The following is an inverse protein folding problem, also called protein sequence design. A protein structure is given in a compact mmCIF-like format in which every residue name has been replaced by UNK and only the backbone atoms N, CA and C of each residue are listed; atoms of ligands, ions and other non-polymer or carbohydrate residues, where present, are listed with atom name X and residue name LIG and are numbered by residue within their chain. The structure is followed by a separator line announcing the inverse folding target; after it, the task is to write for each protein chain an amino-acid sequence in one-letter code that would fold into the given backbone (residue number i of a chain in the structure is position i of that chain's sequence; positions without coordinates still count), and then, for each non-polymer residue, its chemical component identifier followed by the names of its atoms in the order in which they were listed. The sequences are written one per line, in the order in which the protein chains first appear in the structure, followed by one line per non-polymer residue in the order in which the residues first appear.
data_IF_272132706217
#
_entry.id   IF_272132706217
#
_cell.length_a   1.000
_cell.length_b   1.000
_cell.length_c   1.000
_cell.angle_alpha   90.00
_cell.angle_beta   90.00
_cell.angle_gamma   90.00
#
_symmetry.space_group_name_H-M   'P 1'
#
loop_
_entity.id
_entity.type
_entity.pdbx_description
1 polymer ?
#
# COMPACT_ATOMS: atom_id res chain seq x y z
N UNK A 1 19.29 9.13 -11.10
CA UNK A 1 19.94 9.26 -9.21
C UNK A 1 18.62 8.61 -8.61
N UNK A 2 19.16 8.27 -7.67
CA UNK A 2 17.78 7.75 -6.10
C UNK A 2 17.40 8.81 -6.36
N UNK A 3 16.00 8.91 -6.45
CA UNK A 3 14.87 10.04 -5.64
C UNK A 3 15.11 9.73 -4.58
N UNK A 4 15.14 10.08 -3.24
CA UNK A 4 14.72 10.37 -2.03
C UNK A 4 13.44 9.50 -1.68
N UNK A 5 13.30 9.50 -0.34
CA UNK A 5 11.30 9.19 0.05
C UNK A 5 11.26 10.83 0.48
N UNK A 6 11.35 11.95 0.49
CA UNK A 6 11.29 13.22 0.55
C UNK A 6 10.57 14.02 -1.08
N UNK A 7 11.46 13.26 -1.94
CA UNK A 7 11.75 13.92 -3.11
C UNK A 7 10.45 12.99 -3.79
N UNK A 8 10.07 11.88 -3.97
CA UNK A 8 8.95 10.62 -4.32
C UNK A 8 7.75 11.22 -3.78
N UNK A 9 7.68 11.75 -2.35
CA UNK A 9 6.67 12.00 -1.70
C UNK A 9 5.99 13.51 -2.19
N UNK A 10 7.12 14.48 -2.51
CA UNK A 10 6.55 15.90 -3.49
C UNK A 10 6.49 15.67 -4.43
N UNK A 11 6.30 14.93 -5.50
CA UNK A 11 6.69 14.61 -6.84
C UNK A 11 5.23 13.63 -6.48
N UNK A 12 4.79 12.86 -5.59
CA UNK A 12 3.24 12.36 -5.52
C UNK A 12 1.89 13.17 -5.22
N UNK A 13 2.80 14.38 -4.05
CA UNK A 13 1.93 15.60 -3.85
C UNK A 13 1.43 16.39 -5.34
N UNK A 14 2.41 16.92 -6.40
CA UNK A 14 2.40 17.52 -7.02
C UNK A 14 1.14 17.05 -7.99
N UNK A 15 1.42 15.80 -7.89
CA UNK A 15 0.71 15.28 -9.33
C UNK A 15 -1.25 14.90 -8.75
N UNK A 16 -1.26 15.36 -7.12
CA UNK A 16 -2.66 15.65 -7.33
C UNK A 16 -3.81 16.73 -7.36
N UNK A 17 -5.05 16.60 -7.98
CA UNK A 17 -5.62 17.85 -7.68
C UNK A 17 -5.60 19.12 -6.76
N UNK A 18 -5.46 20.19 -7.35
CA UNK A 18 -5.50 21.01 -7.05
C UNK A 18 -6.59 21.58 -6.00
N UNK A 19 -7.40 20.78 -5.50
CA UNK A 19 -8.67 20.66 -4.45
C UNK A 19 -8.68 19.19 -3.71
N UNK A 20 -7.58 18.35 -4.22
CA UNK A 20 -7.00 17.58 -2.97
C UNK A 20 -7.18 17.30 -1.34
N UNK A 21 -7.54 17.10 -0.38
CA UNK A 21 -7.71 17.43 0.96
C UNK A 21 -6.15 16.92 1.52
N UNK A 22 -6.16 17.39 2.71
CA UNK A 22 -4.83 16.63 3.17
C UNK A 22 -5.15 15.29 3.46
N UNK A 23 -6.46 14.64 3.74
CA UNK A 23 -7.01 13.01 3.68
C UNK A 23 -6.72 12.29 2.45
N UNK A 24 -6.58 13.19 1.40
CA UNK A 24 -6.47 12.49 0.21
C UNK A 24 -4.84 12.49 0.02
N UNK A 25 -3.97 13.70 0.68
CA UNK A 25 -2.60 13.19 0.49
C UNK A 25 -2.17 12.40 1.34
N UNK A 26 -2.61 12.11 2.54
CA UNK A 26 -2.01 10.96 3.56
C UNK A 26 -2.81 9.55 2.94
N UNK A 27 -3.67 9.50 2.45
CA UNK A 27 -4.39 8.17 1.68
C UNK A 27 -3.05 8.29 0.85
N UNK A 28 -2.60 8.76 -0.50
CA UNK A 28 -2.19 8.43 -1.36
C UNK A 28 -0.54 8.27 -0.91
N UNK A 29 0.11 8.54 0.17
CA UNK A 29 1.45 8.70 1.12
C UNK A 29 0.96 7.30 1.61
N UNK A 30 0.60 6.80 1.89
CA UNK A 30 -0.11 5.37 2.39
C UNK A 30 -0.02 4.71 1.79
N UNK A 31 -0.86 4.61 0.62
CA UNK A 31 -0.93 3.28 -0.37
C UNK A 31 0.34 3.35 -1.13
N UNK A 32 0.67 4.33 -1.89
CA UNK A 32 2.42 4.43 -2.33
C UNK A 32 3.30 3.34 -1.39
N UNK A 33 3.20 4.07 0.27
CA UNK A 33 4.22 2.88 1.06
C UNK A 33 3.42 1.30 1.09
N UNK A 34 2.30 0.87 1.23
CA UNK A 34 1.74 -0.55 1.07
C UNK A 34 2.23 -0.99 -0.24
N UNK A 35 2.22 -0.40 -1.34
CA UNK A 35 2.54 -1.16 -2.34
C UNK A 35 3.74 -1.43 -2.63
N UNK A 36 4.30 -0.59 -2.32
CA UNK A 36 6.43 -0.37 -2.51
C UNK A 36 6.79 -1.45 -1.44
N UNK A 37 6.09 -1.35 0.19
CA UNK A 37 6.42 -3.19 0.89
C UNK A 37 5.41 -4.01 0.20
N UNK A 38 4.79 -4.18 -0.81
CA UNK A 38 3.88 -5.55 -1.07
C UNK A 38 5.07 -6.13 -2.09
N UNK A 39 5.79 -4.69 -3.01
CA UNK A 39 6.46 -5.64 -4.40
C UNK A 39 7.86 -5.86 -3.45
N UNK A 40 8.32 -4.96 -2.49
CA UNK A 40 9.45 -6.13 -1.53
C UNK A 40 9.22 -7.37 -1.17
N UNK A 41 7.80 -7.25 -0.60
CA UNK A 41 8.00 -8.66 -0.33
C UNK A 41 7.81 -9.72 -0.97
N UNK A 42 6.99 -9.39 -2.84
CA UNK A 42 7.27 -10.39 -3.29
C UNK A 42 8.75 -10.72 -3.71
N UNK A 43 9.28 -9.65 -3.63
CA UNK A 43 10.53 -10.31 -4.74
C UNK A 43 11.31 -11.11 -3.63
N UNK A 44 11.17 -10.87 -2.07
CA UNK A 44 11.69 -11.79 -0.85
C UNK A 44 10.86 -12.64 -0.86
N UNK A 45 9.83 -13.46 -1.69
CA UNK A 45 9.19 -14.18 -1.81
C UNK A 45 8.38 -14.40 -0.29
N UNK A 46 8.25 -13.46 -0.03
CA UNK A 46 7.10 -13.51 1.08
C UNK A 46 5.78 -13.49 0.50
N UNK A 47 5.33 -14.30 0.26
CA UNK A 47 4.03 -14.40 -0.48
C UNK A 47 3.53 -15.35 0.01
N UNK A 48 2.26 -15.55 -0.05
CA UNK A 48 0.82 -17.09 0.09
C UNK A 48 0.59 -17.48 -0.87
N UNK A 49 0.63 -18.67 -1.08
CA UNK A 49 0.00 -19.23 -2.42
C UNK A 49 -1.88 -19.39 -2.28
N UNK A 50 -2.39 -19.30 -3.16
CA UNK A 50 -4.11 -19.88 -3.45
C UNK A 50 -4.52 -19.96 -2.59
N UNK A 51 -3.76 -21.59 -2.41
CA UNK A 51 -4.38 -22.28 -1.22
C UNK A 51 -4.48 -22.20 -0.02
N UNK A 52 -3.78 -21.52 0.56
CA UNK A 52 -3.33 -20.98 1.49
C UNK A 52 -3.91 -19.16 2.04
N UNK A 53 -4.65 -18.55 1.23
CA UNK A 53 -5.49 -17.33 1.34
C UNK A 53 -7.19 -18.62 1.59
N UNK A 54 -6.75 -19.28 0.24
CA UNK A 54 -8.26 -20.10 0.74
C UNK A 54 -8.90 -20.63 2.30
N UNK A 55 -7.68 -21.23 2.66
CA UNK A 55 -7.88 -21.87 3.73
C UNK A 55 -7.58 -20.50 5.23
N UNK A 56 -7.32 -19.45 4.73
CA UNK A 56 -6.76 -18.25 5.83
C UNK A 56 -8.60 -17.55 5.69
N UNK A 57 -9.45 -17.44 4.36
CA UNK A 57 -9.96 -16.99 4.18
C UNK A 57 -11.47 -16.90 5.23
N UNK A 58 -11.85 -17.79 5.90
CA UNK A 58 -12.92 -17.96 6.77
C UNK A 58 -12.52 -17.26 8.35
N UNK A 59 -11.18 -17.40 8.22
CA UNK A 59 -10.96 -16.73 10.00
C UNK A 59 -10.91 -14.99 9.38
N UNK A 60 -10.34 -14.24 8.06
CA UNK A 60 -10.89 -12.97 7.97
C UNK A 60 -12.28 -12.92 8.37
N UNK A 61 -12.91 -13.43 7.28
CA UNK A 61 -14.66 -13.15 7.25
C UNK A 61 -14.98 -13.06 9.04
N UNK A 62 -14.74 -14.11 9.75
CA UNK A 62 -14.94 -13.80 11.10
C UNK A 62 -14.54 -12.61 11.88
N UNK A 63 -13.48 -12.08 11.72
CA UNK A 63 -12.70 -10.60 11.73
C UNK A 63 -13.29 -9.24 11.75
N UNK A 64 -13.70 -9.41 10.04
CA UNK A 64 -14.58 -8.16 9.64
C UNK A 64 -15.37 -7.60 9.91
N UNK A 65 -15.79 -7.88 11.13
CA UNK A 65 -17.15 -6.95 11.67
C UNK A 65 -17.25 -6.98 13.09
N UNK A 66 -15.63 -6.95 14.16
CA UNK A 66 -16.64 -6.42 15.47
C UNK A 66 -14.99 -5.44 15.43
#
# INVERSE_FOLDING_TARGET
MKTSPKQTALKLIESLPADASLEDIMYELYFRQRVDRGLGELREGRTVSHGEVKRSLPKWLKSAGR
#
